data_IF_134864477687
#
_entry.id   IF_134864477687
#
_cell.length_a   1.000
_cell.length_b   1.000
_cell.length_c   1.000
_cell.angle_alpha   90.00
_cell.angle_beta   90.00
_cell.angle_gamma   90.00
#
_symmetry.space_group_name_H-M   'P 1'
#
loop_
_entity.id
_entity.type
_entity.pdbx_description
1 polymer ?
#
# COMPACT_ATOMS: atom_id res chain seq x y z
N UNK A 1 4.46 6.32 -15.91
CA UNK A 1 5.34 5.26 -14.91
C UNK A 1 5.80 6.08 -13.69
N UNK A 2 6.03 7.40 -13.41
CA UNK A 2 6.97 8.28 -12.58
C UNK A 2 5.76 8.63 -11.21
N UNK A 3 4.37 8.47 -11.78
CA UNK A 3 3.60 9.21 -11.02
C UNK A 3 3.15 7.75 -10.52
N UNK A 4 2.78 6.71 -10.83
CA UNK A 4 2.47 5.28 -10.22
C UNK A 4 3.51 4.94 -9.45
N UNK A 5 4.53 5.29 -9.36
CA UNK A 5 5.64 4.94 -8.38
C UNK A 5 5.78 5.97 -7.40
N UNK A 6 5.75 7.17 -7.38
CA UNK A 6 5.17 7.77 -6.37
C UNK A 6 4.00 7.37 -5.69
N UNK A 7 2.80 7.27 -6.18
CA UNK A 7 2.06 7.17 -5.66
C UNK A 7 2.05 5.62 -4.83
N UNK A 8 2.52 4.54 -5.87
CA UNK A 8 3.13 3.45 -4.61
C UNK A 8 3.82 3.81 -3.43
N UNK A 9 4.90 5.00 -3.29
CA UNK A 9 5.81 4.71 -2.32
C UNK A 9 5.24 5.78 -1.42
N UNK A 10 3.95 6.21 -1.63
CA UNK A 10 3.28 6.96 -0.54
C UNK A 10 2.21 5.92 0.02
N UNK A 11 1.58 5.00 -0.91
CA UNK A 11 0.81 4.10 0.02
C UNK A 11 1.58 3.15 0.57
N UNK A 12 2.42 2.68 0.49
CA UNK A 12 3.43 1.90 1.37
C UNK A 12 4.27 2.33 2.81
N UNK A 13 4.34 3.72 2.52
CA UNK A 13 4.48 4.56 3.39
C UNK A 13 3.37 4.64 4.46
N UNK A 14 2.46 5.14 4.11
CA UNK A 14 1.17 5.30 4.66
C UNK A 14 0.97 3.74 5.70
N UNK A 15 1.10 2.77 5.06
CA UNK A 15 0.73 1.23 5.43
C UNK A 15 1.78 1.35 6.53
N UNK A 16 3.19 1.39 6.38
CA UNK A 16 3.78 1.50 7.65
C UNK A 16 4.02 2.40 8.35
N UNK A 17 3.83 3.55 8.12
CA UNK A 17 3.20 4.10 9.72
C UNK A 17 1.97 3.34 10.16
N UNK A 18 0.69 3.29 9.65
CA UNK A 18 -0.35 2.45 10.14
C UNK A 18 -0.17 1.44 11.04
N UNK A 19 1.01 0.20 10.29
CA UNK A 19 1.83 -0.83 11.07
C UNK A 19 2.32 -0.30 12.37
N UNK A 20 2.93 0.62 11.99
CA UNK A 20 4.15 1.13 13.23
C UNK A 20 3.26 1.61 14.17
N UNK A 21 2.26 2.27 14.27
CA UNK A 21 1.08 3.24 14.94
C UNK A 21 0.58 1.97 16.18
N UNK A 22 0.22 1.06 15.29
CA UNK A 22 -0.30 -0.23 15.79
C UNK A 22 0.30 -0.83 17.07
N UNK A 23 1.53 -1.46 16.30
CA UNK A 23 2.88 -1.55 16.82
C UNK A 23 3.28 -0.95 18.59
N UNK A 24 2.78 0.33 18.52
CA UNK A 24 2.92 0.85 19.68
C UNK A 24 2.14 0.60 20.87
N UNK A 25 1.44 0.10 20.68
CA UNK A 25 0.47 -0.78 21.96
C UNK A 25 0.52 -2.34 21.84
N UNK A 26 0.39 -2.77 23.46
CA UNK A 26 1.08 -3.86 23.85
C UNK A 26 -0.25 -4.70 23.87
N UNK A 27 -1.14 -4.05 22.82
CA UNK A 27 -2.92 -4.87 23.08
C UNK A 27 -2.79 -5.39 21.07
N UNK A 28 -3.63 -6.19 21.02
CA UNK A 28 -4.14 -6.51 19.50
C UNK A 28 -4.46 -4.89 18.67
N UNK A 29 -4.41 -4.53 17.43
CA UNK A 29 -5.17 -3.54 16.73
C UNK A 29 -6.42 -3.54 16.71
N UNK A 30 -7.37 -2.59 16.87
CA UNK A 30 -9.09 -3.34 17.03
C UNK A 30 -9.31 -2.97 15.12
N UNK A 31 -10.34 -4.39 15.37
CA UNK A 31 -10.82 -4.87 13.88
C UNK A 31 -10.81 -3.67 12.64
N UNK A 32 -11.04 -2.65 13.48
CA UNK A 32 -11.24 -0.79 12.47
C UNK A 32 -9.74 -1.03 11.92
N UNK A 33 -8.43 -1.10 12.76
CA UNK A 33 -7.33 -0.82 11.60
C UNK A 33 -6.53 -1.59 10.88
N UNK A 34 -6.72 -3.17 11.59
CA UNK A 34 -6.78 -4.23 11.05
C UNK A 34 -7.22 -4.08 9.57
N UNK A 35 -8.71 -3.56 9.31
CA UNK A 35 -9.54 -3.76 8.27
C UNK A 35 -8.86 -2.20 7.46
N UNK A 36 -8.54 -0.88 7.73
CA UNK A 36 -7.75 -0.11 7.43
C UNK A 36 -6.48 -0.62 6.44
N UNK A 37 -5.23 -1.47 7.04
CA UNK A 37 -4.81 -1.68 6.51
C UNK A 37 -4.56 -2.96 5.73
N UNK A 38 -5.60 -3.76 5.67
CA UNK A 38 -5.93 -4.80 4.80
C UNK A 38 -6.51 -4.21 3.40
N UNK A 39 -7.45 -3.17 3.95
CA UNK A 39 -8.05 -2.14 2.44
C UNK A 39 -6.97 -1.59 1.48
N UNK A 40 -5.76 -0.83 2.69
CA UNK A 40 -4.57 -0.42 1.61
C UNK A 40 -3.57 -1.35 0.92
N UNK A 41 -3.67 -2.15 1.67
CA UNK A 41 -2.62 -3.37 0.98
C UNK A 41 -2.99 -3.96 -0.66
N UNK A 42 -4.92 -3.86 -0.51
CA UNK A 42 -5.51 -4.04 -1.70
C UNK A 42 -5.27 -3.11 -2.95
N UNK A 43 -5.13 -1.62 -2.33
CA UNK A 43 -5.07 -0.79 -3.18
C UNK A 43 -3.81 -0.69 -3.95
N UNK A 44 -2.14 -0.72 -3.12
CA UNK A 44 -0.99 -1.51 -2.87
C UNK A 44 -0.91 -2.45 -4.13
N UNK A 45 -1.24 -3.24 -4.21
CA UNK A 45 -1.51 -4.26 -5.17
C UNK A 45 -2.41 -3.85 -6.42
N UNK A 46 -3.35 -3.50 -6.18
CA UNK A 46 -3.92 -2.80 -7.95
C UNK A 46 -3.17 -1.90 -8.71
N UNK A 47 -2.42 -0.84 -7.36
CA UNK A 47 -1.16 0.03 -8.32
C UNK A 47 -0.17 -0.71 -8.49
N UNK A 48 0.43 -1.71 -7.94
CA UNK A 48 1.15 -2.20 -8.50
C UNK A 48 0.84 -3.37 -10.13
N UNK A 49 -0.40 -3.69 -10.01
CA UNK A 49 -0.38 -4.26 -11.05
C UNK A 49 -0.67 -3.53 -12.17
N UNK A 50 -1.62 -2.31 -12.28
CA UNK A 50 -1.71 -1.25 -13.14
C UNK A 50 -0.41 -0.39 -13.52
N UNK A 51 1.15 -0.51 -12.23
CA UNK A 51 2.48 -0.01 -12.98
C UNK A 51 3.28 -1.15 -13.98
N UNK A 52 2.91 -2.65 -13.40
CA UNK A 52 3.12 -3.68 -14.06
C UNK A 52 2.86 -3.97 -15.65
N UNK A 53 1.59 -3.18 -15.98
CA UNK A 53 0.98 -3.31 -17.09
C UNK A 53 1.41 -2.28 -18.19
N UNK A 54 1.76 -1.12 -17.57
CA UNK A 54 2.25 0.65 -18.24
C UNK A 54 3.74 -0.13 -18.28
N UNK A 55 4.34 -0.53 -17.75
CA UNK A 55 5.68 -1.31 -17.70
C UNK A 55 5.56 -2.62 -18.81
N UNK A 56 5.11 -3.39 -19.59
CA UNK A 56 4.98 -4.06 -20.51
C UNK A 56 4.57 -3.37 -21.46
N UNK A 57 3.41 -2.51 -21.61
CA UNK A 57 2.72 -1.77 -22.52
C UNK A 57 4.24 -0.46 -23.36
N UNK A 58 5.35 -0.23 -22.55
CA UNK A 58 6.35 1.05 -22.82
C UNK A 58 7.06 -0.25 -23.71
N UNK A 59 7.37 -1.38 -23.58
CA UNK A 59 8.84 -2.34 -23.64
C UNK A 59 7.91 -2.84 -25.47
N UNK A 60 6.62 -2.93 -26.04
CA UNK A 60 6.46 -3.20 -27.35
C UNK A 60 6.19 -2.32 -28.41
#
# INVERSE_FOLDING_TARGET
METLARLLDRLKARQRDLIMEAAQYDTMPADSTLKRIAELENVIAAVEAVADEERRHQRQ
#
